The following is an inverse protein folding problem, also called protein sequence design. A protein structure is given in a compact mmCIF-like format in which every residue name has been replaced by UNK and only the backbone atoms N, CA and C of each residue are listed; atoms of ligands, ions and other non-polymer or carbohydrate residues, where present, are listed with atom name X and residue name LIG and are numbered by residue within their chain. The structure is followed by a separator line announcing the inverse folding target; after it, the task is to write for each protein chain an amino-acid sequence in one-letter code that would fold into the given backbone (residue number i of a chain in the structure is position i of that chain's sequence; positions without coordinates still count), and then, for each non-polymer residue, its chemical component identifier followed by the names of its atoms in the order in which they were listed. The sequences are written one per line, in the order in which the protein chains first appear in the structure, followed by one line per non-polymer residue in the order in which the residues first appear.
data_IF_080016794801
#
_entry.id   IF_080016794801
#
_cell.length_a   1.000
_cell.length_b   1.000
_cell.length_c   1.000
_cell.angle_alpha   90.00
_cell.angle_beta   90.00
_cell.angle_gamma   90.00
#
_symmetry.space_group_name_H-M   'P 1'
#
loop_
_entity.id
_entity.type
_entity.pdbx_description
1 polymer ?
#
# COMPACT_ATOMS: atom_id res chain seq x y z
N UNK A 1 4.34 4.16 20.31
CA UNK A 1 3.34 5.48 19.87
C UNK A 1 3.84 6.65 19.63
N UNK A 2 5.10 6.94 20.33
CA UNK A 2 5.86 8.51 20.99
C UNK A 2 6.74 8.31 19.61
N UNK A 3 7.26 7.44 18.94
CA UNK A 3 8.28 7.25 18.06
C UNK A 3 8.14 7.60 16.79
N UNK A 4 6.56 7.82 16.80
CA UNK A 4 5.63 8.30 16.06
C UNK A 4 5.49 9.59 15.52
N UNK A 5 5.83 10.48 16.24
CA UNK A 5 5.67 11.90 16.20
C UNK A 5 6.57 12.82 15.54
N UNK A 6 7.69 12.76 15.97
CA UNK A 6 8.85 13.36 14.81
C UNK A 6 9.02 12.72 13.66
N UNK A 7 8.93 11.28 13.08
CA UNK A 7 8.68 11.19 11.67
C UNK A 7 7.58 12.00 10.34
N UNK A 8 6.58 12.58 11.56
CA UNK A 8 5.51 12.99 11.22
C UNK A 8 5.79 14.58 10.71
N UNK A 9 6.81 14.88 11.34
CA UNK A 9 7.20 16.40 11.27
C UNK A 9 8.22 16.92 10.41
N UNK A 10 8.89 15.97 9.59
CA UNK A 10 9.80 16.22 8.23
C UNK A 10 8.67 16.84 7.02
N UNK A 11 9.24 17.88 7.12
CA UNK A 11 8.24 18.67 6.38
C UNK A 11 9.12 18.94 4.47
N UNK A 12 10.30 18.97 4.80
CA UNK A 12 11.43 19.16 3.79
C UNK A 12 11.08 18.81 2.67
N UNK A 13 11.32 19.44 1.01
CA UNK A 13 11.10 18.30 -0.03
C UNK A 13 12.38 17.68 -0.41
N UNK A 14 12.79 16.25 -1.05
CA UNK A 14 14.04 16.12 -1.45
C UNK A 14 13.59 16.28 -2.99
N UNK A 15 15.01 15.67 -3.35
CA UNK A 15 15.19 16.17 -4.97
C UNK A 15 14.10 14.81 -5.63
N UNK A 16 13.54 14.08 -4.62
CA UNK A 16 12.66 13.30 -4.76
C UNK A 16 11.53 13.47 -4.02
N UNK A 17 10.23 13.88 -4.41
CA UNK A 17 9.28 13.92 -3.35
C UNK A 17 7.93 12.98 -2.82
N UNK A 18 8.10 12.40 -2.26
CA UNK A 18 7.11 11.50 -2.10
C UNK A 18 6.32 11.96 -1.19
N UNK A 19 4.80 12.41 -1.10
CA UNK A 19 3.59 12.57 -0.52
C UNK A 19 2.78 11.59 0.34
N UNK A 20 3.00 11.50 1.60
CA UNK A 20 1.94 10.27 2.13
C UNK A 20 0.92 10.53 3.02
N UNK A 21 -0.44 10.38 2.48
CA UNK A 21 -1.35 11.10 3.07
C UNK A 21 -1.62 10.33 4.78
N UNK A 22 -1.34 11.70 5.62
CA UNK A 22 -2.07 11.17 6.92
C UNK A 22 -3.65 11.38 7.69
N UNK A 23 -4.38 9.72 7.31
CA UNK A 23 -5.16 10.28 7.59
C UNK A 23 -5.66 10.13 9.21
N UNK A 24 -6.27 10.58 10.09
CA UNK A 24 -6.36 10.14 11.66
C UNK A 24 -6.35 8.80 12.11
N UNK A 25 -6.42 7.88 10.93
CA UNK A 25 -6.49 6.64 11.16
C UNK A 25 -5.66 5.78 10.78
N UNK A 26 -4.12 6.32 10.35
CA UNK A 26 -3.51 5.79 9.38
C UNK A 26 -2.90 4.11 10.00
N UNK A 27 -2.88 3.22 9.48
CA UNK A 27 -1.93 2.23 9.42
C UNK A 27 -1.26 1.51 8.44
N UNK A 28 -0.01 1.16 8.96
CA UNK A 28 0.60 0.16 8.14
C UNK A 28 2.02 1.07 7.31
N UNK A 29 2.06 2.20 8.38
CA UNK A 29 3.07 3.71 7.51
C UNK A 29 4.29 3.16 7.64
N UNK A 30 4.84 1.69 8.08
CA UNK A 30 6.09 1.32 8.20
C UNK A 30 6.48 0.97 6.33
N UNK A 31 5.69 0.32 5.62
CA UNK A 31 5.36 0.20 4.24
C UNK A 31 6.64 0.92 3.39
N UNK A 32 6.16 2.40 3.68
CA UNK A 32 7.53 3.38 3.01
C UNK A 32 8.95 3.50 3.65
N UNK A 33 9.30 2.67 4.86
CA UNK A 33 9.93 2.84 5.64
C UNK A 33 11.85 2.54 4.69
N UNK A 34 11.24 1.64 3.44
CA UNK A 34 12.44 1.15 3.05
C UNK A 34 12.72 3.12 1.95
N UNK A 35 11.90 3.37 1.55
CA UNK A 35 11.95 4.78 0.52
C UNK A 35 12.36 6.23 1.21
N UNK A 36 12.63 5.92 2.74
CA UNK A 36 13.11 6.63 3.25
C UNK A 36 14.50 6.60 4.22
N UNK A 37 14.93 5.07 3.14
CA UNK A 37 16.63 4.99 3.65
C UNK A 37 17.20 5.61 2.23
N UNK A 38 16.91 5.75 1.08
CA UNK A 38 17.69 6.03 -0.22
C UNK A 38 17.71 7.58 0.04
N UNK A 39 19.04 8.44 0.00
CA UNK A 39 19.16 9.70 -0.11
C UNK A 39 18.91 10.01 -1.41
N UNK A 40 18.57 11.78 -1.23
CA UNK A 40 17.79 12.63 -1.87
C UNK A 40 16.36 12.26 -1.99
N UNK A 41 15.39 11.29 -1.28
CA UNK A 41 14.53 11.19 -1.09
C UNK A 41 13.83 11.44 -0.03
N UNK A 42 12.43 12.39 -0.38
CA UNK A 42 11.75 12.44 1.37
C UNK A 42 9.90 12.24 0.77
N UNK A 43 9.96 11.58 2.27
CA UNK A 43 8.78 10.99 2.31
C UNK A 43 8.16 11.67 3.24
N UNK A 44 7.08 12.25 2.82
CA UNK A 44 6.44 13.29 3.29
C UNK A 44 5.41 13.35 4.35
N UNK A 45 4.61 13.16 5.62
CA UNK A 45 3.29 12.82 5.63
C UNK A 45 2.20 13.97 5.62
N UNK A 46 1.11 14.59 5.15
CA UNK A 46 0.81 15.26 4.90
C UNK A 46 -1.04 14.95 5.31
N UNK A 47 -1.50 15.73 5.97
CA UNK A 47 -2.79 16.35 6.32
C UNK A 47 -3.59 17.56 5.97
N UNK A 48 -2.95 18.22 5.44
CA UNK A 48 -3.56 19.21 4.55
C UNK A 48 -3.45 19.72 3.00
N UNK A 49 -4.51 20.41 2.48
CA UNK A 49 -4.10 20.42 0.87
C UNK A 49 -3.20 21.60 0.62
N UNK A 50 -2.63 22.63 1.67
CA UNK A 50 -1.69 23.22 1.99
C UNK A 50 -0.34 22.58 1.86
N UNK A 51 -0.05 21.71 2.49
CA UNK A 51 0.95 20.81 2.71
C UNK A 51 1.63 19.88 1.15
N UNK A 52 0.74 19.60 0.98
CA UNK A 52 0.47 18.44 -0.81
C UNK A 52 1.83 18.80 -1.75
N UNK A 53 1.85 20.39 -2.02
CA UNK A 53 2.61 20.93 -2.67
C UNK A 53 2.71 20.20 -3.74
N UNK A 54 3.82 19.20 -4.76
CA UNK A 54 3.84 19.04 -6.05
C UNK A 54 4.79 17.96 -5.89
N UNK A 55 4.20 16.50 -5.30
CA UNK A 55 4.96 15.37 -5.16
C UNK A 55 5.65 14.79 -6.17
N UNK A 56 6.21 14.21 -6.64
CA UNK A 56 6.36 13.24 -7.60
C UNK A 56 6.01 11.73 -7.52
N UNK A 57 5.24 11.51 -6.19
CA UNK A 57 4.18 10.98 -6.00
C UNK A 57 3.35 10.48 -4.54
N UNK A 58 2.10 10.47 -4.64
CA UNK A 58 1.53 10.75 -3.73
C UNK A 58 0.90 9.00 -3.33
N UNK A 59 1.02 8.64 -1.93
CA UNK A 59 0.62 7.37 -1.58
C UNK A 59 -0.33 7.65 -0.40
N UNK A 60 -1.29 6.85 -0.87
CA UNK A 60 -2.79 6.61 0.09
C UNK A 60 -2.39 5.34 0.95
N UNK A 61 -1.84 5.01 2.24
CA UNK A 61 -1.77 4.26 3.12
C UNK A 61 -2.48 3.38 3.21
N UNK A 62 -2.69 2.47 4.11
CA UNK A 62 -3.82 1.71 5.26
C UNK A 62 -4.63 2.24 5.88
N UNK A 63 -5.19 2.25 6.36
CA UNK A 63 -6.16 2.97 7.10
C UNK A 63 -7.46 1.94 8.26
N UNK A 64 -6.98 2.23 9.66
CA UNK A 64 -8.11 1.64 10.09
C UNK A 64 -9.22 1.59 9.96
N UNK A 65 -10.25 2.87 9.85
CA UNK A 65 -11.10 2.72 9.23
C UNK A 65 -11.51 3.46 8.33
N UNK A 66 -11.83 2.59 6.69
CA UNK A 66 -11.35 3.48 5.39
C UNK A 66 -12.57 4.61 5.14
N UNK A 67 -14.02 4.24 5.55
CA UNK A 67 -15.31 4.96 5.48
C UNK A 67 -14.48 6.57 6.10
N UNK A 68 -14.62 6.40 7.01
CA UNK A 68 -13.96 7.40 7.81
C UNK A 68 -13.23 8.07 7.57
N UNK A 69 -12.23 7.78 7.17
CA UNK A 69 -10.55 8.34 6.54
C UNK A 69 -10.93 8.86 5.31
N UNK A 70 -11.72 7.80 4.29
CA UNK A 70 -12.30 8.84 3.31
C UNK A 70 -13.47 10.05 3.32
N UNK A 71 -14.12 10.07 4.25
CA UNK A 71 -15.19 11.01 4.43
C UNK A 71 -14.21 12.89 5.10
N UNK A 72 -12.83 12.12 5.78
CA UNK A 72 -12.16 13.41 6.39
C UNK A 72 -11.63 13.50 5.16
N UNK A 73 -11.24 12.98 4.44
CA UNK A 73 -10.27 13.65 3.04
C UNK A 73 -11.27 14.43 2.35
N UNK A 74 -12.16 14.24 1.96
CA UNK A 74 -13.27 14.53 1.30
C UNK A 74 -13.60 15.90 1.71
N UNK A 75 -14.07 15.92 3.20
CA UNK A 75 -14.31 17.08 3.97
C UNK A 75 -13.24 18.26 3.91
N UNK A 76 -11.71 17.98 4.24
CA UNK A 76 -10.44 18.73 3.95
C UNK A 76 -10.31 19.12 2.48
N UNK A 77 -11.09 18.89 1.70
CA UNK A 77 -10.03 19.15 0.16
C UNK A 77 -9.29 18.09 -0.39
N UNK A 78 -8.27 17.09 0.62
CA UNK A 78 -7.56 16.81 0.13
C UNK A 78 -8.12 15.36 -1.09
N UNK A 79 -9.07 15.04 -0.54
CA UNK A 79 -9.68 13.71 -2.57
C UNK A 79 -9.63 14.76 -3.20
N UNK A 80 -10.11 15.69 -3.61
CA UNK A 80 -10.73 16.78 -4.55
C UNK A 80 -9.05 17.23 -5.46
N UNK A 81 -8.07 17.64 -4.36
CA UNK A 81 -6.90 17.68 -5.00
C UNK A 81 -6.20 16.83 -5.21
N UNK A 82 -6.11 15.74 -4.76
CA UNK A 82 -5.38 14.50 -5.34
C UNK A 82 -6.42 13.88 -6.43
N UNK A 83 -7.65 13.59 -6.58
CA UNK A 83 -8.34 13.63 -7.98
C UNK A 83 -7.51 14.43 -9.19
N UNK A 84 -7.28 15.77 -8.13
CA UNK A 84 -6.99 16.90 -9.95
C UNK A 84 -5.47 16.48 -10.28
N UNK A 85 -4.39 16.08 -9.19
CA UNK A 85 -2.99 15.82 -9.51
C UNK A 85 -2.77 14.10 -10.16
N UNK A 86 -3.83 13.68 -9.76
CA UNK A 86 -3.69 12.03 -10.64
C UNK A 86 -3.23 11.84 -11.77
N UNK A 87 -3.71 12.81 -12.73
CA UNK A 87 -3.62 13.74 -14.02
C UNK A 87 -2.12 13.14 -14.77
N UNK A 88 -1.53 13.96 -14.26
CA UNK A 88 0.34 13.99 -13.40
C UNK A 88 0.90 13.25 -12.95
N UNK A 89 0.40 13.17 -11.78
CA UNK A 89 1.27 12.85 -10.66
C UNK A 89 0.35 10.80 -10.25
N UNK A 90 1.84 10.33 -10.47
CA UNK A 90 1.57 8.82 -9.55
C UNK A 90 0.79 8.84 -8.46
N UNK A 91 -0.27 7.88 -8.16
CA UNK A 91 -1.06 7.71 -6.71
C UNK A 91 -0.67 6.80 -6.55
N UNK A 92 -0.68 5.88 -5.48
CA UNK A 92 -0.21 4.42 -5.09
C UNK A 92 -1.25 4.87 -3.62
N UNK A 93 -2.64 3.73 -3.71
CA UNK A 93 -2.75 2.96 -2.89
C UNK A 93 -2.70 1.54 -2.13
N UNK A 94 -2.60 1.52 -0.79
CA UNK A 94 -2.15 0.40 -0.29
C UNK A 94 -3.21 -0.09 0.73
N UNK A 95 -3.63 -1.25 0.64
CA UNK A 95 -4.73 -1.73 1.33
C UNK A 95 -5.94 -0.55 1.19
N UNK A 96 -6.49 -0.29 2.79
CA UNK A 96 -7.37 0.85 2.79
C UNK A 96 -7.07 2.05 2.13
N UNK A 97 -6.09 2.39 1.62
CA UNK A 97 -5.73 3.63 0.48
C UNK A 97 -6.15 2.55 -0.93
N UNK A 98 -5.95 1.15 -0.96
CA UNK A 98 -6.46 0.93 -2.74
C UNK A 98 -7.87 0.97 -2.63
N UNK A 99 -8.85 0.64 -1.13
CA UNK A 99 -10.31 0.29 -1.35
C UNK A 99 -10.78 1.75 -1.33
N UNK A 100 -9.95 3.21 -0.98
CA UNK A 100 -10.30 4.73 -1.00
C UNK A 100 -10.51 5.06 -2.63
N UNK A 101 -9.28 4.38 -3.57
CA UNK A 101 -9.56 5.00 -4.93
C UNK A 101 -10.27 4.35 -6.05
N UNK A 102 -10.86 3.29 -5.59
CA UNK A 102 -12.11 2.77 -5.85
C UNK A 102 -13.50 3.49 -6.28
N UNK A 103 -14.43 2.98 -6.70
CA UNK A 103 -15.75 3.03 -7.35
C UNK A 103 -16.75 3.45 -6.19
N UNK A 104 -16.86 2.54 -5.21
CA UNK A 104 -17.75 2.07 -4.29
C UNK A 104 -16.77 1.16 -3.46
N UNK A 105 -17.31 1.80 -1.58
CA UNK A 105 -17.16 0.92 -0.54
C UNK A 105 -18.73 0.74 0.06
N UNK A 106 -18.45 -0.82 -0.30
CA UNK A 106 -19.55 -1.31 0.40
C UNK A 106 -19.52 -1.89 1.74
N UNK A 107 -20.28 -1.92 3.14
CA UNK A 107 -19.66 -2.55 4.23
C UNK A 107 -21.47 -2.72 4.80
N UNK A 108 -21.47 -4.15 4.21
CA UNK A 108 -22.77 -4.97 4.51
C UNK A 108 -22.99 -5.37 6.51
N UNK A 109 -21.82 -5.46 6.80
CA UNK A 109 -21.56 -6.69 8.09
C UNK A 109 -21.33 -5.31 9.16
N UNK A 110 -21.53 -4.17 8.63
CA UNK A 110 -20.80 -2.74 9.84
C UNK A 110 -19.52 -3.23 10.42
N UNK A 111 -18.50 -3.64 9.66
CA UNK A 111 -17.27 -3.80 10.10
C UNK A 111 -16.57 -2.39 10.56
N UNK A 112 -16.82 -1.59 9.68
CA UNK A 112 -16.36 0.06 10.41
C UNK A 112 -17.72 0.18 10.81
N UNK A 113 -18.18 1.64 9.71
CA UNK A 113 -19.74 2.11 9.47
C UNK A 113 -20.59 1.88 9.21
N UNK A 114 -20.96 0.54 8.58
CA UNK A 114 -22.25 -0.32 7.61
C UNK A 114 -22.59 1.22 6.81
N UNK A 115 -23.08 0.75 5.66
CA UNK A 115 -23.68 1.06 4.55
C UNK A 115 -22.96 1.23 3.37
N UNK A 116 -22.77 2.45 2.70
CA UNK A 116 -22.26 2.19 1.28
C UNK A 116 -21.47 4.05 0.75
N UNK A 117 -20.07 3.95 0.31
CA UNK A 117 -19.95 5.30 0.16
C UNK A 117 -19.64 5.06 -1.42
N UNK A 118 -19.45 6.29 -1.71
CA UNK A 118 -18.48 6.79 -3.42
C UNK A 118 -17.05 6.99 -2.79
N UNK A 119 -16.71 5.83 -3.46
CA UNK A 119 -14.99 5.54 -3.70
C UNK A 119 -14.35 7.02 -4.33
N UNK A 120 -12.70 7.48 -4.51
CA UNK A 120 -12.35 8.53 -5.30
C UNK A 120 -12.75 8.51 -6.56
N UNK A 121 -13.25 6.75 -7.20
CA UNK A 121 -13.46 6.83 -8.64
C UNK A 121 -12.32 7.09 -9.68
N UNK A 122 -10.81 6.41 -9.24
CA UNK A 122 -9.76 6.90 -9.80
C UNK A 122 -9.45 5.61 -10.38
N UNK A 123 -9.98 4.09 -9.77
CA UNK A 123 -10.06 2.92 -10.33
C UNK A 123 -11.05 2.02 -10.75
N UNK A 124 -11.26 1.45 -11.36
CA UNK A 124 -12.31 0.91 -12.18
C UNK A 124 -12.70 -0.36 -10.90
N UNK A 125 -12.77 -0.24 -9.16
CA UNK A 125 -12.75 -1.16 -8.82
C UNK A 125 -13.82 -0.86 -7.70
N UNK A 126 -14.80 -2.12 -7.33
CA UNK A 126 -15.76 -2.21 -5.94
C UNK A 126 -15.01 -2.84 -4.94
N UNK A 127 -15.33 -2.04 -4.01
CA UNK A 127 -14.82 -3.36 -2.87
C UNK A 127 -15.55 -3.47 -1.54
N UNK A 128 -16.37 -4.56 -1.34
CA UNK A 128 -16.65 -4.72 -0.33
C UNK A 128 -16.58 -5.26 1.31
N UNK A 129 -16.22 -4.46 2.43
CA UNK A 129 -15.83 -5.23 3.80
C UNK A 129 -16.71 -6.20 4.29
N UNK A 130 -15.54 -7.24 4.96
CA UNK A 130 -16.12 -8.53 4.96
C UNK A 130 -15.59 -9.09 6.50
N UNK A 131 -16.46 -9.65 7.59
CA UNK A 131 -16.38 -10.17 8.37
C UNK A 131 -14.80 -11.01 8.65
N UNK A 132 -14.43 -11.36 7.52
CA UNK A 132 -13.24 -12.82 7.96
C UNK A 132 -12.04 -11.68 7.48
N UNK A 133 -11.22 -11.44 8.33
CA UNK A 133 -9.67 -10.88 7.99
C UNK A 133 -8.84 -11.91 7.22
N UNK A 134 -8.47 -11.48 6.03
CA UNK A 134 -7.65 -11.76 5.50
C UNK A 134 -6.11 -11.36 5.77
N UNK A 135 -5.05 -12.92 6.22
CA UNK A 135 -3.92 -12.30 7.02
C UNK A 135 -2.64 -13.35 7.02
N UNK A 136 -2.34 -13.05 5.75
CA UNK A 136 -0.99 -13.98 5.26
C UNK A 136 0.04 -13.52 4.63
N UNK A 137 1.25 -13.98 4.39
CA UNK A 137 2.17 -13.45 3.72
C UNK A 137 2.77 -13.75 2.43
N UNK A 138 3.22 -13.18 1.60
CA UNK A 138 2.47 -13.78 0.24
C UNK A 138 4.39 -13.36 -0.86
N UNK A 139 4.37 -14.12 -1.99
CA UNK A 139 5.32 -13.88 -2.93
C UNK A 139 4.66 -13.93 -4.00
N UNK A 140 5.50 -13.37 -4.88
CA UNK A 140 4.71 -13.56 -6.45
C UNK A 140 5.79 -12.60 -7.29
N UNK A 141 4.92 -11.74 -8.62
CA UNK A 141 5.76 -11.22 -9.40
C UNK A 141 4.81 -10.18 -9.73
N UNK A 142 5.09 -9.20 -10.33
CA UNK A 142 4.78 -8.07 -10.81
C UNK A 142 4.43 -8.30 -11.95
N UNK A 143 2.54 -8.37 -12.91
CA UNK A 143 2.02 -8.60 -14.34
C UNK A 143 2.79 -7.61 -15.05
N UNK A 144 2.01 -7.67 -16.34
CA UNK A 144 2.61 -6.25 -17.47
C UNK A 144 1.81 -4.91 -16.50
N UNK A 145 2.38 -4.21 -16.20
CA UNK A 145 2.27 -2.70 -15.68
C UNK A 145 2.15 -1.84 -16.98
N UNK A 146 1.50 -1.34 -16.90
CA UNK A 146 1.51 -0.18 -18.31
C UNK A 146 1.48 1.32 -17.72
N UNK A 147 2.05 2.34 -18.49
CA UNK A 147 2.18 3.61 -18.20
C UNK A 147 3.16 3.88 -17.26
N UNK A 148 3.03 4.92 -16.25
CA UNK A 148 4.54 5.09 -15.30
C UNK A 148 5.14 4.24 -14.21
N UNK A 149 4.82 3.11 -14.30
CA UNK A 149 5.41 1.87 -13.25
C UNK A 149 5.72 1.21 -13.81
N UNK A 150 5.33 1.17 -15.13
CA UNK A 150 6.07 -0.58 -16.49
C UNK A 150 7.21 -0.96 -15.77
N UNK A 151 8.10 -0.33 -15.32
CA UNK A 151 9.30 -0.41 -14.77
C UNK A 151 9.37 -1.72 -13.79
N UNK A 152 8.47 -1.44 -13.16
CA UNK A 152 8.33 -2.77 -12.14
C UNK A 152 7.81 -4.30 -12.94
N UNK A 153 7.14 -4.30 -13.75
CA UNK A 153 6.54 -5.17 -15.16
C UNK A 153 7.82 -6.36 -14.81
N UNK A 154 7.23 -7.54 -13.99
CA UNK A 154 8.34 -9.09 -14.12
C UNK A 154 9.10 -8.72 -13.09
N UNK A 155 8.83 -8.10 -11.80
CA UNK A 155 9.77 -7.83 -10.98
C UNK A 155 8.99 -9.06 -9.65
N UNK A 156 10.23 -9.57 -9.11
CA UNK A 156 9.61 -10.37 -7.74
C UNK A 156 8.95 -9.16 -6.42
N UNK A 157 7.37 -9.45 -5.85
CA UNK A 157 7.03 -9.17 -5.06
C UNK A 157 7.26 -10.02 -4.11
N UNK A 158 7.64 -9.78 -2.77
CA UNK A 158 7.43 -10.34 -1.02
C UNK A 158 6.45 -9.58 -0.34
N UNK A 159 5.65 -9.68 0.60
CA UNK A 159 5.03 -8.62 1.57
C UNK A 159 4.12 -9.83 2.33
N UNK A 160 2.77 -9.00 2.82
CA UNK A 160 1.94 -9.83 3.49
C UNK A 160 0.72 -8.93 3.13
N UNK A 161 -0.85 -9.62 3.23
CA UNK A 161 -1.82 -9.05 3.79
C UNK A 161 -2.50 -8.99 4.94
N UNK A 162 -3.03 -7.79 4.97
CA UNK A 162 -3.86 -8.10 6.37
C UNK A 162 -5.22 -6.54 6.41
N UNK A 163 -6.42 -7.43 5.55
CA UNK A 163 -7.42 -6.48 5.18
C UNK A 163 -8.69 -7.12 5.65
N UNK A 164 -9.96 -7.11 5.60
CA UNK A 164 -11.20 -7.21 5.96
C UNK A 164 -11.98 -6.58 4.45
N UNK A 165 -11.59 -6.69 3.39
CA UNK A 165 -12.34 -6.19 2.02
C UNK A 165 -11.63 -7.15 1.42
N UNK A 166 -12.75 -7.60 0.48
CA UNK A 166 -12.13 -8.03 -1.03
C UNK A 166 -12.91 -6.75 -1.99
N UNK A 167 -11.60 -6.55 -3.03
CA UNK A 167 -11.92 -5.73 -4.25
C UNK A 167 -11.82 -6.24 -5.43
N UNK A 168 -12.74 -5.49 -6.52
CA UNK A 168 -12.96 -6.68 -7.54
C UNK A 168 -13.06 -5.38 -8.39
N UNK A 169 -12.60 -5.90 -9.77
CA UNK A 169 -12.34 -5.28 -11.22
C UNK A 169 -14.20 -4.84 -11.10
N UNK A 170 -14.37 -3.85 -11.69
CA UNK A 170 -15.91 -2.90 -12.32
C UNK A 170 -15.98 -2.81 -13.63
N UNK A 171 -14.85 -2.72 -13.86
CA UNK A 171 -14.70 -2.65 -15.46
C UNK A 171 -15.24 -3.76 -16.28
N UNK A 172 -15.21 -5.23 -15.89
CA UNK A 172 -15.54 -6.07 -16.35
C UNK A 172 -16.98 -6.53 -16.55
N UNK A 173 -17.57 -5.56 -16.15
CA UNK A 173 -19.39 -6.24 -15.88
C UNK A 173 -19.86 -5.06 -17.13
N UNK A 174 -19.28 -5.33 -18.40
CA UNK A 174 -20.11 -4.38 -19.35
C UNK A 174 -21.48 -5.18 -19.62
N UNK A 175 -21.73 -6.37 -19.43
CA UNK A 175 -23.10 -6.92 -20.06
C UNK A 175 -23.91 -7.37 -19.02
N UNK A 176 -24.00 -6.89 -17.89
CA UNK A 176 -24.74 -7.18 -16.85
C UNK A 176 -25.33 -5.70 -15.85
N UNK A 177 -26.25 -4.47 -16.28
CA UNK A 177 -26.81 -3.84 -15.89
C UNK A 177 -28.23 -4.56 -15.16
N UNK A 178 -27.89 -5.26 -14.20
CA UNK A 178 -29.10 -5.48 -13.42
C UNK A 178 -29.22 -4.08 -12.54
N UNK A 179 -30.11 -2.90 -12.97
CA UNK A 179 -30.70 -2.35 -11.62
C UNK A 179 -30.38 -2.83 -9.99
N UNK A 180 -29.37 -1.65 -9.43
CA UNK A 180 -29.36 -2.38 -8.25
C UNK A 180 -30.58 -1.50 -7.03
N UNK A 181 -31.69 -1.93 -7.04
CA UNK A 181 -32.91 -1.69 -6.24
C UNK A 181 -32.13 -2.34 -5.01
N UNK A 182 -31.10 -1.37 -3.84
CA UNK A 182 -31.51 -1.91 -2.43
C UNK A 182 -31.05 -3.11 -2.14
N UNK A 183 -29.79 -3.63 -3.01
CA UNK A 183 -29.92 -5.53 -2.28
C UNK A 183 -28.29 -5.62 -2.60
N UNK A 184 -27.80 -6.49 -1.48
CA UNK A 184 -26.40 -7.00 -1.48
C UNK A 184 -26.27 -7.68 -2.55
N UNK A 185 -24.50 -7.48 -2.79
CA UNK A 185 -24.05 -7.75 -4.36
C UNK A 185 -24.01 -9.45 -3.64
N UNK A 186 -24.58 -10.41 -4.16
CA UNK A 186 -24.58 -11.52 -3.93
C UNK A 186 -24.01 -12.12 -5.24
N UNK A 187 -22.62 -12.61 -5.59
CA UNK A 187 -22.07 -14.18 -5.29
C UNK A 187 -20.55 -14.04 -4.30
N UNK A 188 -20.77 -14.51 -3.79
CA UNK A 188 -19.59 -14.71 -2.71
C UNK A 188 -18.36 -15.91 -3.50
N UNK A 189 -18.47 -16.24 -4.94
CA UNK A 189 -17.58 -17.65 -4.69
C UNK A 189 -17.32 -17.28 -6.90
N UNK A 190 -17.31 -15.92 -6.63
CA UNK A 190 -16.88 -15.82 -8.54
C UNK A 190 -15.05 -15.13 -7.72
N UNK A 191 -14.74 -16.37 -7.18
CA UNK A 191 -13.21 -16.32 -8.03
C UNK A 191 -12.74 -16.26 -9.20
N UNK A 192 -12.63 -14.62 -9.41
CA UNK A 192 -13.37 -14.48 -11.29
C UNK A 192 -11.13 -14.83 -11.92
N UNK A 193 -11.29 -15.67 -12.51
CA UNK A 193 -10.24 -16.99 -12.81
C UNK A 193 -10.07 -15.66 -14.09
N UNK A 194 -9.21 -15.12 -14.30
CA UNK A 194 -8.57 -14.08 -15.05
C UNK A 194 -8.75 -14.79 -16.43
N UNK A 195 -8.19 -15.87 -16.80
CA UNK A 195 -7.67 -16.69 -17.75
C UNK A 195 -9.02 -17.21 -18.67
N UNK A 196 -10.33 -16.76 -18.42
CA UNK A 196 -11.63 -17.22 -18.97
C UNK A 196 -11.94 -15.94 -19.66
N UNK A 197 -11.19 -14.48 -19.65
CA UNK A 197 -11.41 -13.51 -20.78
C UNK A 197 -10.55 -12.41 -20.96
N UNK A 198 -9.41 -12.45 -20.67
CA UNK A 198 -8.47 -11.64 -21.16
C UNK A 198 -8.35 -10.75 -20.54
N UNK A 199 -8.47 -10.49 -19.28
CA UNK A 199 -8.20 -9.40 -18.23
C UNK A 199 -6.92 -9.51 -17.25
N UNK A 200 -6.13 -10.29 -17.81
CA UNK A 200 -4.67 -10.34 -16.98
C UNK A 200 -3.96 -8.93 -16.70
N UNK A 201 -4.76 -7.99 -17.81
CA UNK A 201 -3.86 -6.59 -18.35
C UNK A 201 -3.97 -5.40 -17.09
N UNK A 202 -4.71 -5.85 -16.31
CA UNK A 202 -5.14 -5.24 -15.61
C UNK A 202 -4.63 -5.13 -13.76
N UNK A 203 -4.18 -6.95 -13.48
CA UNK A 203 -3.62 -6.69 -12.43
C UNK A 203 -2.22 -6.33 -12.04
N UNK A 204 -1.74 -5.86 -11.03
CA UNK A 204 -0.33 -5.45 -10.59
C UNK A 204 0.01 -6.44 -10.64
N UNK A 205 -0.25 -7.90 -9.60
CA UNK A 205 0.39 -8.28 -9.08
C UNK A 205 -0.50 -10.37 -9.53
N UNK A 206 0.76 -11.37 -9.23
CA UNK A 206 0.35 -12.32 -9.50
C UNK A 206 1.30 -13.05 -8.24
N UNK A 207 0.25 -12.97 -7.24
CA UNK A 207 0.55 -13.79 -6.01
C UNK A 207 -0.09 -14.65 -5.16
N UNK A 208 1.54 -15.58 -4.45
CA UNK A 208 1.03 -17.06 -3.96
C UNK A 208 1.11 -17.00 -2.19
N UNK A 209 0.13 -17.09 -1.68
CA UNK A 209 -0.19 -17.39 0.03
C UNK A 209 0.86 -18.43 0.16
N UNK A 210 1.74 -18.21 1.14
CA UNK A 210 3.13 -18.99 1.36
C UNK A 210 2.57 -20.05 2.54
N UNK A 211 0.93 -19.72 3.12
CA UNK A 211 0.74 -20.77 4.17
C UNK A 211 0.25 -22.04 3.24
N UNK A 212 -0.47 -21.90 2.45
CA UNK A 212 -1.38 -23.10 2.09
C UNK A 212 -1.15 -23.04 0.28
N UNK A 213 -0.14 -22.20 -0.48
CA UNK A 213 0.22 -21.90 -1.30
C UNK A 213 -0.62 -21.76 -2.73
N UNK A 214 -1.93 -21.07 -2.57
CA UNK A 214 -2.66 -20.21 -3.29
C UNK A 214 -2.44 -19.76 -4.08
N UNK A 215 -2.85 -19.34 -5.24
CA UNK A 215 -2.45 -18.56 -6.10
C UNK A 215 -3.51 -17.41 -6.50
N UNK A 216 -3.68 -15.89 -6.58
CA UNK A 216 -4.19 -15.11 -6.78
C UNK A 216 -4.20 -13.85 -7.58
N UNK A 217 -4.74 -12.95 -7.89
CA UNK A 217 -4.17 -11.85 -8.62
C UNK A 217 -4.04 -11.33 -7.42
N UNK A 218 -3.50 -9.50 -7.62
CA UNK A 218 -3.61 -8.38 -6.58
C UNK A 218 -3.19 -7.56 -7.59
N UNK A 219 -3.94 -5.98 -6.67
CA UNK A 219 -3.76 -4.53 -7.50
C UNK A 219 -4.80 -4.94 -8.42
N UNK A 220 -5.29 -3.68 -8.72
CA UNK A 220 -5.41 -2.72 -10.09
C UNK A 220 -4.83 -1.61 -10.67
N UNK A 221 -4.41 -1.19 -11.88
CA UNK A 221 -3.99 0.27 -12.08
C UNK A 221 -4.50 0.95 -13.14
N UNK A 222 -5.07 1.83 -13.14
CA UNK A 222 -5.16 3.02 -14.76
C UNK A 222 -4.77 3.73 -14.58
N UNK A 223 -3.87 4.04 -15.67
CA UNK A 223 -3.05 5.80 -16.02
C UNK A 223 -2.03 5.42 -15.44
N UNK A 224 -1.95 6.84 -14.35
CA UNK A 224 -1.06 7.14 -12.84
C UNK A 224 -1.46 6.63 -11.65
N UNK A 225 -2.47 5.88 -11.41
CA UNK A 225 -3.22 5.35 -10.46
C UNK A 225 -3.00 3.87 -10.57
N UNK A 226 -2.35 3.71 -9.04
CA UNK A 226 -1.83 2.32 -8.95
C UNK A 226 -2.69 1.69 -7.64
N UNK A 227 -3.17 0.00 -6.81
CA UNK A 227 -3.65 0.10 -5.77
C UNK A 227 -3.50 -1.45 -5.61
N UNK A 228 -3.12 -2.19 -4.31
CA UNK A 228 -2.42 -3.08 -3.53
C UNK A 228 -3.15 -3.21 -2.41
N UNK A 229 -3.40 -4.86 -2.20
CA UNK A 229 -3.31 -5.37 -0.86
C UNK A 229 -2.26 -5.65 -0.19
N UNK A 230 -0.98 -5.80 -1.01
CA UNK A 230 0.44 -6.06 -0.59
C UNK A 230 0.90 -4.83 0.77
N UNK A 231 1.34 -5.31 1.75
CA UNK A 231 2.16 -4.52 2.53
C UNK A 231 3.52 -4.74 2.33
N UNK A 232 4.19 -3.72 2.52
CA UNK A 232 5.31 -4.18 1.70
C UNK A 232 5.90 -4.31 1.08
N UNK A 233 5.42 -4.15 -0.07
CA UNK A 233 5.89 -4.59 -1.50
C UNK A 233 6.64 -3.76 -2.31
N UNK A 234 7.30 -2.72 -1.98
CA UNK A 234 8.83 -2.11 -2.16
C UNK A 234 10.24 -2.50 -1.11
N UNK A 235 9.65 -3.56 -0.46
CA UNK A 235 10.75 -3.84 0.69
C UNK A 235 11.74 -5.41 0.24
N UNK A 236 11.14 -5.95 -1.29
CA UNK A 236 12.00 -7.06 -1.61
C UNK A 236 12.83 -6.08 -2.96
N UNK A 237 14.06 -6.73 -3.02
CA UNK A 237 15.42 -6.77 -3.90
C UNK A 237 15.45 -5.52 -3.59
N UNK A 238 15.25 -5.29 -5.37
CA UNK A 238 15.30 -3.79 -5.89
C UNK A 238 14.50 -2.87 -6.39
N UNK A 239 13.20 -3.25 -5.51
CA UNK A 239 11.92 -2.42 -5.99
C UNK A 239 11.84 -0.59 -5.54
N UNK A 240 12.46 -0.57 -4.37
CA UNK A 240 12.60 0.85 -3.93
C UNK A 240 13.46 1.65 -4.82
N UNK A 241 14.65 1.07 -5.00
CA UNK A 241 15.52 1.87 -6.03
C UNK A 241 14.48 1.74 -7.37
N UNK A 242 13.81 0.89 -8.00
CA UNK A 242 13.20 0.70 -9.01
C UNK A 242 12.24 2.00 -9.44
N UNK A 243 11.71 1.94 -8.32
CA UNK A 243 10.52 2.92 -7.86
C UNK A 243 11.04 4.63 -7.97
N UNK A 244 12.17 4.66 -7.22
CA UNK A 244 12.84 5.78 -7.03
C UNK A 244 13.56 6.14 -8.67
N UNK A 245 14.05 5.53 -9.14
CA UNK A 245 14.60 5.54 -10.31
C UNK A 245 13.88 6.17 -11.56
N UNK A 246 12.69 5.67 -11.55
CA UNK A 246 11.44 5.96 -12.22
C UNK A 246 10.70 7.29 -11.97
N UNK A 247 10.84 7.63 -10.72
CA UNK A 247 10.21 8.96 -10.73
C UNK A 247 11.36 10.13 -10.80
N UNK A 248 12.46 9.66 -10.85
CA UNK A 248 13.81 10.42 -10.98
C UNK A 248 13.77 10.72 -12.56
N UNK A 249 13.66 9.57 -13.77
CA UNK A 249 13.61 9.67 -14.91
C UNK A 249 12.14 10.62 -14.86
N UNK A 250 11.21 10.91 -15.23
CA UNK A 250 9.99 11.23 -14.90
C UNK A 250 10.11 12.85 -14.66
N UNK A 251 10.61 12.89 -13.30
CA UNK A 251 11.10 14.16 -13.06
C UNK A 251 12.50 15.04 -14.10
N UNK A 252 13.53 14.23 -14.96
CA UNK A 252 14.28 14.35 -15.54
C UNK A 252 15.41 14.81 -14.36
N UNK A 253 15.17 14.10 -13.63
CA UNK A 253 17.03 14.09 -12.70
C UNK A 253 17.54 13.32 -12.57
N UNK A 254 18.98 13.27 -12.05
CA UNK A 254 19.71 12.07 -11.81
C UNK A 254 20.04 11.99 -10.75
N UNK A 255 20.17 10.54 -9.87
CA UNK A 255 20.06 10.88 -8.12
C UNK A 255 21.47 10.24 -8.17
N UNK A 256 22.44 10.59 -6.99
CA UNK A 256 23.06 9.85 -6.67
C UNK A 256 23.04 8.65 -6.01
N UNK A 257 23.37 7.67 -6.85
CA UNK A 257 23.50 6.18 -6.40
C UNK A 257 24.50 5.26 -5.48
N UNK A 258 25.37 6.71 -5.17
CA UNK A 258 27.18 5.81 -5.01
C UNK A 258 26.90 5.10 -3.31
N UNK A 259 25.96 5.33 -2.79
CA UNK A 259 25.23 4.20 -1.10
C UNK A 259 24.44 3.77 -1.24
N UNK A 260 23.58 3.12 -2.00
CA UNK A 260 22.57 2.77 -1.43
C UNK A 260 23.07 1.25 -0.88
N UNK A 261 22.22 1.80 0.51
CA UNK A 261 22.53 0.04 0.66
C UNK A 261 21.08 -0.88 1.05
N UNK A 262 21.20 -2.40 0.47
CA UNK A 262 19.42 -3.02 0.19
C UNK A 262 18.76 -2.81 2.29
N UNK A 263 17.38 -2.56 2.11
CA UNK A 263 16.34 -2.61 2.97
C UNK A 263 16.82 -3.48 3.75
N UNK A 264 17.00 -5.01 2.86
CA UNK A 264 17.47 -5.90 3.97
C UNK A 264 18.95 -5.85 5.19
N UNK A 265 19.67 -5.09 4.71
CA UNK A 265 21.04 -5.01 4.67
C UNK A 265 20.82 -4.00 5.88
N UNK A 266 20.03 -2.82 5.83
CA UNK A 266 19.86 -1.73 6.80
C UNK A 266 18.59 -2.35 8.01
N UNK A 267 17.31 -3.56 7.44
CA UNK A 267 17.09 -4.07 8.79
C UNK A 267 18.18 -5.08 9.50
N UNK A 268 19.30 -5.75 8.96
CA UNK A 268 20.03 -5.85 9.76
C UNK A 268 20.75 -5.66 10.43
N UNK A 269 21.20 -4.38 10.47
CA UNK A 269 21.71 -3.68 10.93
C UNK A 269 21.76 -3.19 12.24
N UNK A 270 19.89 -2.74 11.70
CA UNK A 270 19.23 -1.90 13.33
C UNK A 270 18.73 -3.25 13.91
N UNK A 271 18.63 -4.09 14.04
CA UNK A 271 18.67 -5.06 14.61
C UNK A 271 19.74 -6.10 15.44
N UNK A 272 21.32 -5.82 14.97
CA UNK A 272 22.39 -5.80 14.96
C UNK A 272 22.49 -4.62 16.39
N UNK A 273 22.24 -3.35 16.02
CA UNK A 273 22.18 -2.44 17.09
C UNK A 273 20.86 -2.41 18.02
N UNK A 274 20.29 -2.83 17.77
CA UNK A 274 18.96 -3.17 18.88
C UNK A 274 19.64 -4.39 19.98
N UNK A 275 20.39 -5.48 19.19
CA UNK A 275 21.18 -6.09 19.91
C UNK A 275 21.96 -6.27 21.24
N UNK A 276 22.73 -5.26 20.17
CA UNK A 276 23.86 -4.60 20.95
C UNK A 276 23.50 -3.57 22.17
N UNK A 277 22.60 -3.31 21.98
CA UNK A 277 21.82 -1.83 23.37
C UNK A 277 21.07 -3.05 24.09
N UNK A 278 20.60 -4.20 23.75
CA UNK A 278 19.82 -5.27 25.32
C UNK A 278 21.19 -6.02 25.75
N UNK A 279 21.98 -6.29 25.37
CA UNK A 279 22.92 -6.97 25.74
C UNK A 279 24.05 -6.21 26.79
N UNK A 280 23.89 -4.34 26.23
CA UNK A 280 24.82 -3.29 27.35
C UNK A 280 23.61 -3.46 28.33
N UNK A 281 22.73 -3.28 28.40
CA UNK A 281 21.76 -3.37 29.19
C UNK A 281 20.92 -4.31 29.97
N UNK A 282 20.81 -4.99 29.78
CA UNK A 282 20.89 -6.55 30.57
C UNK A 282 21.76 -7.57 30.86
N UNK A 283 21.37 -8.16 32.14
CA UNK A 283 22.04 -9.31 32.76
C UNK A 283 22.45 -10.36 31.83
N UNK A 284 22.17 -10.36 30.85
CA UNK A 284 21.92 -11.87 29.63
C UNK A 284 22.45 -13.18 30.37
N UNK A 285 23.88 -13.17 31.27
CA UNK A 285 23.56 -14.06 32.08
C UNK A 285 22.66 -14.79 32.77
N UNK A 286 22.12 -14.24 33.91
CA UNK A 286 20.52 -14.18 34.25
C UNK A 286 19.90 -14.35 33.12
N UNK A 287 19.54 -13.71 32.09
CA UNK A 287 18.32 -14.16 31.16
C UNK A 287 18.56 -15.50 30.62
N UNK A 288 19.77 -15.63 29.80
CA UNK A 288 20.10 -16.85 29.62
C UNK A 288 19.71 -18.41 30.75
N UNK A 289 20.17 -18.32 31.90
CA UNK A 289 20.13 -19.11 33.41
C UNK A 289 18.28 -19.37 33.45
N UNK A 290 17.80 -18.43 33.16
CA UNK A 290 15.83 -18.20 33.38
C UNK A 290 15.77 -19.05 32.07
N UNK A 291 15.94 -18.70 31.40
CA UNK A 291 15.39 -19.18 29.68
C UNK A 291 15.86 -21.08 29.65
N UNK A 292 17.12 -21.32 30.30
CA UNK A 292 17.81 -23.13 30.70
C UNK A 292 16.44 -23.34 31.35
N UNK A 293 16.31 -22.88 32.73
CA UNK A 293 15.43 -23.07 33.53
C UNK A 293 13.96 -23.44 32.99
N UNK A 294 13.42 -22.38 32.33
CA UNK A 294 12.01 -22.82 31.55
C UNK A 294 11.90 -23.63 30.51
N UNK A 295 12.76 -24.11 30.47
CA UNK A 295 13.12 -25.18 28.79
C UNK A 295 13.22 -26.68 29.41
N UNK A 296 12.81 -27.09 30.83
CA UNK A 296 12.72 -28.06 30.97
C UNK A 296 11.44 -28.67 31.71
#
# INVERSE_FOLDING_TARGET
EDSLSSRFDRKEEGLIDIAVIRYPRISNFTDLSVLEQIGQVSVRYVDSVRDLHHPDMIVLPGSKNTMADLKWMRENGLEALIKKKAQDTIVFGICGGYQMLGETICDPYQVENGGSMKGMGLLPAATELKQEKTRTQVTGTFGEISGALSGLSGKSVRGYEIHMGSTVDSGSNVDNRSTVDGGSIVDSERVINPESRGNEKRYMCRIQNEADGSVKYDGIFSDNVYGTYVHGIFDEGTLAETLVGILAERKGVVLDTGQMISYGQFKQMQYDKLADGVRKSMDMEAVYAMLREAAI
#
